data_IF_311840041823
#
_entry.id   IF_311840041823
#
_cell.length_a   1.000
_cell.length_b   1.000
_cell.length_c   1.000
_cell.angle_alpha   90.00
_cell.angle_beta   90.00
_cell.angle_gamma   90.00
#
_symmetry.space_group_name_H-M   'P 1'
#
loop_
_entity.id
_entity.type
_entity.pdbx_description
1 polymer ?
#
# COMPACT_ATOMS: atom_id res chain seq x y z
N UNK A 1 15.34 -4.67 -37.80
CA UNK A 1 13.84 -4.46 -37.33
C UNK A 1 13.93 -4.65 -36.17
N UNK A 2 13.86 -3.98 -34.65
CA UNK A 2 14.42 -3.71 -33.63
C UNK A 2 13.18 -4.21 -33.32
N UNK A 3 12.62 -5.01 -32.18
CA UNK A 3 11.44 -6.02 -31.96
C UNK A 3 11.76 -5.35 -30.45
N UNK A 4 10.69 -3.74 -30.21
CA UNK A 4 10.81 -3.21 -28.94
C UNK A 4 9.83 -3.91 -28.41
N UNK A 5 10.60 -5.28 -27.71
CA UNK A 5 10.51 -5.76 -26.22
C UNK A 5 9.26 -4.75 -25.76
N UNK A 6 8.01 -5.03 -25.69
CA UNK A 6 6.97 -4.77 -24.40
C UNK A 6 7.64 -4.42 -22.97
N UNK A 7 7.85 -3.74 -22.63
CA UNK A 7 8.64 -3.95 -21.71
C UNK A 7 7.67 -3.84 -20.64
N UNK A 8 7.82 -5.42 -20.11
CA UNK A 8 6.81 -5.83 -18.97
C UNK A 8 7.35 -4.85 -17.86
N UNK A 9 6.03 -4.18 -17.52
CA UNK A 9 5.76 -3.44 -16.32
C UNK A 9 5.11 -4.11 -15.26
N UNK A 10 5.56 -3.65 -13.90
CA UNK A 10 3.99 -4.29 -12.63
C UNK A 10 3.74 -2.51 -12.26
N UNK A 11 2.41 -3.62 -12.03
CA UNK A 11 1.61 -2.22 -11.80
C UNK A 11 1.91 -2.48 -10.13
N UNK A 12 1.75 -1.42 -9.62
CA UNK A 12 2.26 -1.14 -8.17
C UNK A 12 1.11 -0.28 -7.07
N UNK A 13 0.17 -1.03 -6.14
CA UNK A 13 -0.93 0.17 -5.88
C UNK A 13 -0.71 0.53 -4.75
N UNK A 14 -0.77 1.30 -3.67
CA UNK A 14 -0.24 2.05 -2.57
C UNK A 14 -1.68 2.39 -2.45
N UNK A 15 -1.76 2.12 -0.85
CA UNK A 15 -2.81 2.93 0.15
C UNK A 15 -2.22 3.03 1.45
N UNK A 16 -2.89 3.46 2.52
CA UNK A 16 -2.78 3.95 3.49
C UNK A 16 -3.46 3.48 4.92
N UNK A 17 -3.37 2.69 5.98
CA UNK A 17 -3.97 2.65 7.05
C UNK A 17 -3.93 3.43 8.39
N UNK A 18 -4.79 4.74 8.89
CA UNK A 18 -4.55 4.91 10.55
C UNK A 18 -5.39 3.82 11.27
N UNK A 19 -4.80 3.77 12.68
CA UNK A 19 -6.02 2.91 13.69
C UNK A 19 -5.32 3.73 14.94
N UNK A 20 -6.04 4.13 15.63
CA UNK A 20 -6.32 4.62 17.04
C UNK A 20 -7.15 4.26 17.77
N UNK A 21 -6.86 3.82 19.13
CA UNK A 21 -7.92 3.17 20.15
C UNK A 21 -8.66 4.48 20.51
N UNK A 22 -9.56 4.71 20.60
CA UNK A 22 -10.87 5.76 21.11
C UNK A 22 -10.43 6.23 22.50
N UNK A 23 -9.44 5.82 23.20
CA UNK A 23 -9.16 5.93 24.74
C UNK A 23 -7.41 6.35 24.47
N UNK A 24 -6.69 6.53 23.21
CA UNK A 24 -5.58 6.61 23.75
C UNK A 24 -4.94 7.96 22.44
N UNK A 25 -4.27 8.80 22.74
CA UNK A 25 -3.18 9.57 21.88
C UNK A 25 -2.49 8.68 21.02
N UNK A 26 -1.78 7.56 21.35
CA UNK A 26 -1.60 7.10 20.47
C UNK A 26 -1.75 6.45 18.98
N UNK A 27 -1.45 6.24 18.06
CA UNK A 27 -2.18 5.45 16.89
C UNK A 27 -0.32 4.52 15.96
N UNK A 28 -0.95 3.70 15.13
CA UNK A 28 -0.48 3.15 14.11
C UNK A 28 -0.68 3.66 12.85
N UNK A 29 0.31 3.95 12.27
CA UNK A 29 -0.21 4.76 10.69
C UNK A 29 0.90 3.10 9.68
N UNK A 30 0.24 3.07 8.69
CA UNK A 30 0.47 2.06 7.73
C UNK A 30 0.58 2.14 6.50
N UNK A 31 1.89 2.47 5.93
CA UNK A 31 1.47 2.41 4.11
C UNK A 31 1.74 1.14 3.34
N UNK A 32 0.70 0.14 2.73
CA UNK A 32 1.33 -0.75 2.23
C UNK A 32 1.25 -0.71 0.85
N UNK A 33 1.95 -1.32 -0.15
CA UNK A 33 2.09 -1.54 -1.74
C UNK A 33 1.79 -2.82 -1.80
N UNK A 34 1.10 -3.43 -2.97
CA UNK A 34 0.83 -4.66 -4.11
C UNK A 34 0.93 -4.42 -5.31
N UNK A 35 2.59 -5.32 -5.55
CA UNK A 35 2.91 -5.38 -6.70
C UNK A 35 2.15 -6.28 -7.50
N UNK A 36 2.07 -6.24 -8.90
CA UNK A 36 1.03 -7.20 -9.79
C UNK A 36 1.58 -7.40 -11.34
N UNK A 37 2.03 -8.07 -11.58
CA UNK A 37 2.42 -8.00 -13.12
C UNK A 37 0.87 -7.71 -13.95
N UNK A 38 1.29 -6.54 -15.03
CA UNK A 38 0.60 -5.62 -15.56
C UNK A 38 0.08 -6.49 -16.55
N UNK A 39 0.24 -7.47 -16.95
CA UNK A 39 -0.29 -8.71 -18.33
C UNK A 39 -0.91 -9.55 -17.63
N UNK A 40 -0.68 -10.14 -16.25
CA UNK A 40 -1.79 -10.76 -15.45
C UNK A 40 -2.80 -9.84 -14.52
N UNK A 41 -2.63 -8.80 -14.08
CA UNK A 41 -3.83 -7.84 -13.75
C UNK A 41 -5.13 -8.13 -14.11
N UNK A 42 -5.40 -8.54 -15.51
CA UNK A 42 -7.09 -8.36 -16.41
C UNK A 42 -7.14 -9.90 -15.23
N UNK A 43 -6.73 -10.51 -15.61
CA UNK A 43 -6.68 -12.06 -15.39
C UNK A 43 -7.30 -11.99 -13.90
N UNK A 44 -6.27 -11.66 -12.68
CA UNK A 44 -6.61 -11.25 -11.71
C UNK A 44 -7.90 -10.62 -11.25
N UNK A 45 -8.36 -9.60 -12.05
CA UNK A 45 -9.78 -8.77 -11.90
C UNK A 45 -10.61 -9.60 -12.59
N UNK A 46 -10.76 -10.72 -13.57
CA UNK A 46 -11.96 -11.52 -13.72
C UNK A 46 -11.98 -12.56 -12.32
N UNK A 47 -10.86 -13.36 -12.09
CA UNK A 47 -11.01 -14.43 -10.96
C UNK A 47 -11.36 -13.35 -9.82
N UNK A 48 -11.02 -12.81 -9.69
CA UNK A 48 -11.74 -11.98 -8.02
C UNK A 48 -12.74 -11.88 -8.26
N UNK A 49 -13.32 -11.48 -9.72
CA UNK A 49 -15.32 -11.09 -9.61
C UNK A 49 -15.30 -12.62 -9.48
N UNK A 50 -15.10 -13.43 -10.27
CA UNK A 50 -15.73 -14.62 -9.82
C UNK A 50 -15.83 -15.33 -8.44
N UNK A 51 -14.75 -14.85 -7.84
CA UNK A 51 -14.86 -15.13 -6.27
C UNK A 51 -15.82 -14.56 -5.27
N UNK A 52 -15.60 -12.81 -6.19
CA UNK A 52 -16.99 -12.46 -5.63
C UNK A 52 -18.46 -12.87 -5.60
N UNK A 53 -18.83 -13.15 -6.67
CA UNK A 53 -20.07 -14.06 -7.73
C UNK A 53 -19.92 -15.24 -6.33
N UNK A 54 -19.16 -15.96 -6.17
CA UNK A 54 -18.95 -17.52 -5.53
C UNK A 54 -19.77 -16.57 -4.41
N UNK A 55 -18.85 -16.00 -3.42
CA UNK A 55 -18.97 -15.87 -1.84
C UNK A 55 -20.41 -14.41 -2.09
N UNK A 56 -20.53 -13.79 -2.39
CA UNK A 56 -21.49 -12.61 -2.75
C UNK A 56 -22.57 -12.39 -3.49
N UNK A 57 -22.74 -13.18 -4.26
CA UNK A 57 -23.25 -13.19 -5.66
C UNK A 57 -23.58 -11.89 -6.02
N UNK A 58 -22.72 -11.35 -6.04
CA UNK A 58 -22.20 -9.83 -6.53
C UNK A 58 -21.37 -9.64 -8.17
N UNK A 59 -22.15 -9.86 -9.54
CA UNK A 59 -21.33 -9.54 -10.51
C UNK A 59 -20.74 -8.42 -11.01
N UNK A 60 -20.97 -7.20 -9.97
CA UNK A 60 -20.69 -5.86 -10.91
C UNK A 60 -19.54 -5.69 -10.08
N UNK A 61 -18.39 -5.07 -10.91
CA UNK A 61 -17.07 -4.62 -10.33
C UNK A 61 -16.73 -3.82 -9.21
N UNK A 62 -17.85 -2.82 -9.18
CA UNK A 62 -18.08 -1.77 -8.17
C UNK A 62 -18.83 -2.69 -6.82
N UNK A 63 -19.27 -3.27 -7.24
CA UNK A 63 -20.21 -4.10 -5.89
C UNK A 63 -19.36 -4.43 -5.09
N UNK A 64 -19.59 -3.84 -3.70
CA UNK A 64 -18.81 -5.40 -2.82
C UNK A 64 -17.31 -4.54 -3.11
N UNK A 65 -17.16 -3.52 -2.38
CA UNK A 65 -14.96 -3.20 -2.33
C UNK A 65 -14.54 -4.18 -1.26
N UNK A 66 -13.46 -4.31 -1.45
CA UNK A 66 -12.41 -4.95 -0.36
C UNK A 66 -12.05 -4.71 0.81
N UNK A 67 -12.97 -3.52 1.42
CA UNK A 67 -12.35 -2.39 2.56
C UNK A 67 -11.92 -3.30 3.36
N UNK A 68 -10.59 -3.18 3.85
CA UNK A 68 -10.29 -4.20 5.22
C UNK A 68 -11.28 -3.73 6.23
N UNK A 69 -11.60 -2.36 6.52
CA UNK A 69 -12.83 -2.48 7.89
C UNK A 69 -14.24 -2.81 7.62
N UNK A 70 -14.41 -3.31 6.08
CA UNK A 70 -15.83 -4.00 6.02
C UNK A 70 -15.73 -5.82 6.19
N UNK A 71 -14.43 -6.27 5.35
CA UNK A 71 -14.18 -7.14 5.21
C UNK A 71 -13.51 -7.61 7.04
N UNK A 72 -13.62 -7.07 7.45
CA UNK A 72 -12.59 -7.66 8.65
C UNK A 72 -12.62 -7.03 10.07
N UNK A 73 -14.09 -6.24 10.70
CA UNK A 73 -14.60 -5.93 11.53
C UNK A 73 -14.57 -7.04 12.47
N UNK A 74 -14.90 -7.05 13.90
CA UNK A 74 -14.83 -7.89 14.74
C UNK A 74 -16.06 -8.49 14.42
N UNK A 75 -17.67 -8.34 13.88
CA UNK A 75 -18.58 -9.14 13.48
C UNK A 75 -17.90 -9.83 12.71
N UNK A 76 -17.31 -9.24 11.46
CA UNK A 76 -17.25 -9.73 9.84
C UNK A 76 -16.07 -11.11 10.41
N UNK A 77 -15.13 -10.77 10.82
CA UNK A 77 -14.35 -12.12 11.94
C UNK A 77 -15.30 -13.78 11.89
N UNK A 78 -16.04 -12.90 13.02
CA UNK A 78 -16.83 -14.53 13.37
C UNK A 78 -17.93 -14.78 11.96
N UNK A 79 -17.91 -14.69 10.96
CA UNK A 79 -18.74 -14.72 9.52
C UNK A 79 -17.86 -15.73 8.96
N UNK A 80 -18.00 -17.35 8.99
CA UNK A 80 -17.18 -17.97 8.27
C UNK A 80 -16.94 -17.91 7.06
N UNK A 81 -18.26 -17.65 5.85
CA UNK A 81 -18.20 -17.16 4.78
C UNK A 81 -17.51 -15.75 4.20
N UNK A 82 -16.48 -15.17 5.24
CA UNK A 82 -16.00 -13.81 4.99
C UNK A 82 -14.77 -14.31 5.29
N UNK A 83 -14.17 -14.69 6.30
CA UNK A 83 -13.00 -15.58 6.22
C UNK A 83 -12.79 -16.93 5.68
N UNK A 84 -13.50 -17.65 5.14
CA UNK A 84 -13.31 -18.57 3.81
C UNK A 84 -13.04 -17.71 2.33
N UNK A 85 -13.33 -16.27 2.10
CA UNK A 85 -13.67 -15.72 1.07
C UNK A 85 -12.12 -14.98 1.63
N UNK A 86 -11.89 -14.97 2.66
CA UNK A 86 -10.09 -13.79 2.25
C UNK A 86 -9.14 -15.05 2.57
N UNK A 87 -9.50 -16.17 2.53
CA UNK A 87 -8.51 -17.25 2.69
C UNK A 87 -8.17 -17.44 1.29
N UNK A 88 -9.42 -17.54 0.18
CA UNK A 88 -9.35 -17.92 -0.84
C UNK A 88 -8.84 -16.86 -1.77
N UNK A 89 -9.05 -15.48 -1.51
CA UNK A 89 -9.06 -14.07 -2.26
C UNK A 89 -6.72 -14.27 -1.85
N UNK A 90 -6.22 -14.80 -0.73
CA UNK A 90 -4.66 -15.06 -0.19
C UNK A 90 -4.08 -16.39 -1.30
N UNK A 91 -4.83 -17.28 -1.32
CA UNK A 91 -4.78 -18.33 -2.42
C UNK A 91 -4.66 -17.99 -3.32
N UNK A 92 -5.85 -16.58 -4.22
CA UNK A 92 -5.63 -16.44 -5.66
C UNK A 92 -4.73 -15.35 -5.52
N UNK A 93 -3.69 -14.78 -4.33
CA UNK A 93 -3.42 -13.42 -4.81
C UNK A 93 -1.66 -14.45 -4.94
N UNK A 94 -1.16 -15.09 -3.96
CA UNK A 94 -0.55 -16.40 -4.45
C UNK A 94 0.09 -17.22 -5.83
N UNK A 95 -1.26 -17.14 -6.42
CA UNK A 95 -1.34 -18.05 -7.49
C UNK A 95 -0.95 -16.85 -8.66
N UNK A 96 -1.15 -15.76 -8.96
CA UNK A 96 -0.72 -14.68 -9.06
C UNK A 96 0.36 -13.73 -9.03
N UNK A 97 1.53 -14.28 -7.54
CA UNK A 97 2.66 -14.17 -7.19
C UNK A 97 2.59 -12.68 -6.87
N UNK A 98 1.47 -12.22 -6.68
CA UNK A 98 0.85 -10.92 -6.25
C UNK A 98 2.07 -10.78 -4.61
N UNK A 99 3.23 -9.43 -4.66
CA UNK A 99 4.06 -9.22 -3.83
C UNK A 99 3.71 -8.29 -3.17
N UNK A 100 3.95 -8.28 -1.94
CA UNK A 100 3.79 -6.64 -0.65
C UNK A 100 4.65 -6.19 -0.38
N UNK A 101 4.70 -4.96 0.02
CA UNK A 101 5.42 -4.24 1.19
C UNK A 101 4.57 -3.46 1.96
N UNK A 102 5.20 -2.85 3.22
CA UNK A 102 4.56 -2.14 4.04
C UNK A 102 5.74 -1.31 4.46
N UNK A 103 5.44 0.33 5.31
CA UNK A 103 6.04 0.51 6.44
C UNK A 103 5.07 0.99 7.79
N UNK A 104 5.40 0.71 8.41
CA UNK A 104 4.23 1.08 9.84
C UNK A 104 5.34 2.01 10.60
N UNK A 105 4.97 3.21 10.91
CA UNK A 105 5.04 3.66 12.41
C UNK A 105 4.02 4.50 13.14
N UNK A 106 4.53 3.99 14.56
CA UNK A 106 3.81 4.30 15.99
C UNK A 106 4.10 5.69 16.31
N UNK A 107 3.09 6.57 16.49
CA UNK A 107 3.22 8.05 16.57
C UNK A 107 2.11 8.31 18.07
N UNK A 108 2.73 9.75 18.56
CA UNK A 108 1.74 10.22 19.70
C UNK A 108 1.24 11.39 19.11
N UNK A 109 0.34 11.94 19.62
CA UNK A 109 -0.43 12.73 19.31
C UNK A 109 0.56 14.24 19.17
N UNK A 110 1.35 14.54 20.69
CA UNK A 110 2.36 15.41 20.92
C UNK A 110 3.65 15.55 19.12
N UNK A 111 3.34 14.55 18.76
CA UNK A 111 4.42 14.40 17.73
C UNK A 111 3.24 14.94 16.41
N UNK A 112 1.93 14.88 16.69
CA UNK A 112 1.27 15.59 14.74
C UNK A 112 0.99 16.51 15.37
N UNK A 113 0.82 17.05 16.64
CA UNK A 113 0.52 18.29 16.78
C UNK A 113 2.17 19.66 16.13
N UNK A 114 2.63 19.06 17.08
CA UNK A 114 4.59 19.75 16.68
C UNK A 114 4.51 19.18 15.01
N UNK A 115 4.01 18.06 14.21
CA UNK A 115 4.12 17.85 12.83
C UNK A 115 3.26 19.09 11.81
N UNK A 116 2.38 19.09 12.48
CA UNK A 116 0.94 19.83 11.86
C UNK A 116 1.02 21.25 12.04
N UNK A 117 1.81 21.51 13.18
CA UNK A 117 2.31 23.16 13.65
C UNK A 117 3.52 23.83 12.82
N UNK A 118 4.08 22.85 12.51
CA UNK A 118 5.49 22.31 11.70
C UNK A 118 4.71 23.25 9.82
N UNK A 119 3.63 22.96 9.32
CA UNK A 119 3.16 23.01 8.54
C UNK A 119 2.27 23.29 8.48
N UNK A 120 2.24 24.99 8.48
CA UNK A 120 1.04 25.61 8.83
C UNK A 120 -0.45 25.72 8.46
N UNK A 121 -1.24 25.13 9.50
CA UNK A 121 -2.70 25.42 9.79
C UNK A 121 -3.40 25.14 8.36
N UNK A 122 -4.17 23.38 8.37
CA UNK A 122 -4.47 23.35 7.26
C UNK A 122 -5.14 22.05 7.61
N UNK A 123 -5.81 21.35 8.27
CA UNK A 123 -7.16 20.75 8.35
C UNK A 123 -7.00 18.96 7.94
N UNK A 124 -6.75 18.35 9.15
CA UNK A 124 -8.11 17.04 9.28
C UNK A 124 -7.51 16.01 8.46
N UNK A 125 -6.78 15.88 7.21
CA UNK A 125 -6.70 15.09 6.32
C UNK A 125 -5.58 13.93 6.10
N UNK A 126 -6.09 12.61 6.54
CA UNK A 126 -5.20 11.68 6.00
C UNK A 126 -4.76 11.33 4.91
N UNK A 127 -3.88 11.86 3.83
CA UNK A 127 -3.40 11.91 2.98
C UNK A 127 -1.85 11.13 2.84
N UNK A 128 -1.79 10.63 1.82
CA UNK A 128 0.16 10.33 1.53
C UNK A 128 0.59 11.70 0.93
N UNK A 129 2.22 11.91 1.32
CA UNK A 129 2.79 13.43 0.43
C UNK A 129 3.75 12.88 0.94
N UNK A 130 5.11 13.53 0.29
CA UNK A 130 6.38 12.62 -0.01
C UNK A 130 7.42 13.81 0.52
N UNK A 131 8.61 13.33 1.04
CA UNK A 131 10.04 14.20 1.65
C UNK A 131 9.94 15.22 0.35
N UNK A 132 10.22 16.86 0.29
CA UNK A 132 10.57 17.76 -0.68
C UNK A 132 9.41 18.85 -0.49
N UNK A 133 8.69 19.00 0.39
CA UNK A 133 7.82 20.16 0.57
C UNK A 133 8.38 20.87 2.08
N UNK A 134 9.11 22.09 2.08
CA UNK A 134 10.22 22.88 3.30
C UNK A 134 9.38 22.83 4.66
N UNK A 135 9.80 22.05 5.41
CA UNK A 135 9.39 21.46 6.46
C UNK A 135 9.28 19.82 7.18
N UNK A 136 10.44 19.70 8.06
CA UNK A 136 10.39 18.34 9.04
C UNK A 136 8.68 17.91 8.91
N UNK A 137 9.05 16.93 9.50
CA UNK A 137 7.61 16.16 9.64
C UNK A 137 6.58 15.69 8.86
N UNK A 138 6.31 14.82 8.21
CA UNK A 138 5.14 14.10 7.62
C UNK A 138 5.35 12.53 7.59
N UNK A 139 5.11 11.94 9.08
CA UNK A 139 5.41 10.47 9.15
C UNK A 139 5.00 9.58 8.05
N UNK A 140 3.78 9.74 7.44
CA UNK A 140 3.51 9.49 5.96
C UNK A 140 4.64 9.30 4.69
N UNK A 141 5.04 10.88 4.81
CA UNK A 141 5.99 10.76 3.31
C UNK A 141 7.43 10.00 3.70
N UNK A 142 7.38 9.45 5.21
CA UNK A 142 8.75 8.59 5.56
C UNK A 142 8.26 7.32 5.30
N UNK A 143 7.29 7.09 5.79
CA UNK A 143 6.36 5.56 5.36
C UNK A 143 6.55 5.31 3.59
N UNK A 144 5.90 6.11 3.31
CA UNK A 144 5.89 6.37 1.38
C UNK A 144 7.32 6.02 1.33
N UNK A 145 7.99 6.89 1.36
CA UNK A 145 9.54 6.91 0.77
C UNK A 145 9.86 5.21 1.04
N UNK A 146 9.93 4.75 2.32
CA UNK A 146 10.52 3.45 2.48
C UNK A 146 9.85 2.46 1.85
N UNK A 147 8.45 2.62 1.22
CA UNK A 147 7.83 1.59 0.54
C UNK A 147 8.31 1.85 -0.77
N UNK A 148 8.66 2.87 -1.42
CA UNK A 148 9.42 3.46 -2.80
C UNK A 148 10.42 2.80 -2.94
N UNK A 149 11.04 2.93 -1.91
CA UNK A 149 12.78 2.04 -1.52
C UNK A 149 12.70 0.99 -1.82
N UNK A 150 11.57 0.35 -0.93
CA UNK A 150 11.28 -1.18 -1.41
C UNK A 150 10.81 -1.84 -2.53
N UNK A 151 10.21 -1.31 -3.38
CA UNK A 151 9.40 -1.58 -4.55
C UNK A 151 10.44 -1.56 -5.50
N UNK A 152 11.60 -0.08 -5.64
CA UNK A 152 13.23 0.02 -6.23
C UNK A 152 13.65 -0.93 -6.06
N UNK A 153 14.03 -1.47 -4.68
CA UNK A 153 14.73 -3.20 -4.58
C UNK A 153 14.20 -4.17 -5.55
N UNK A 154 12.82 -4.19 -5.14
CA UNK A 154 11.94 -5.33 -6.25
C UNK A 154 12.32 -5.59 -7.01
N UNK A 155 12.09 -4.18 -7.85
CA UNK A 155 12.09 -4.37 -9.28
C UNK A 155 13.88 -4.40 -9.99
N UNK A 156 14.58 -4.13 -9.16
CA UNK A 156 16.17 -4.34 -9.34
C UNK A 156 16.53 -5.78 -8.98
N UNK A 157 16.07 -6.56 -8.45
CA UNK A 157 16.63 -7.84 -7.61
C UNK A 157 15.51 -8.77 -8.43
N UNK A 158 14.01 -8.42 -9.03
CA UNK A 158 13.50 -9.48 -9.42
C UNK A 158 12.61 -9.02 -10.75
N UNK A 159 12.91 -7.96 -11.17
CA UNK A 159 12.31 -7.51 -12.50
C UNK A 159 13.43 -6.59 -13.23
N UNK A 160 14.29 -7.16 -13.26
CA UNK A 160 15.56 -6.22 -13.71
C UNK A 160 15.25 -5.98 -15.50
N UNK A 161 15.13 -4.45 -15.40
CA UNK A 161 14.79 -3.63 -17.08
C UNK A 161 13.48 -3.31 -17.20
N UNK A 162 12.36 -3.67 -16.18
CA UNK A 162 11.07 -3.40 -16.15
C UNK A 162 11.17 -2.10 -15.40
N UNK A 163 9.74 -1.26 -15.49
CA UNK A 163 9.46 -0.61 -14.67
C UNK A 163 8.31 -0.77 -13.66
N UNK A 164 8.16 0.13 -12.30
CA UNK A 164 7.49 -0.22 -11.40
C UNK A 164 6.16 1.00 -11.98
N UNK A 165 4.95 0.63 -12.38
CA UNK A 165 3.63 2.15 -12.51
C UNK A 165 2.90 1.99 -11.06
N UNK A 166 3.49 2.78 -10.23
CA UNK A 166 2.51 3.64 -8.70
C UNK A 166 1.63 4.17 -9.30
N UNK A 167 0.41 3.23 -9.01
CA UNK A 167 -0.92 3.59 -8.90
C UNK A 167 -1.34 3.67 -7.81
N UNK A 168 -2.10 4.97 -7.31
CA UNK A 168 -2.75 5.63 -6.00
C UNK A 168 -4.14 5.62 -6.14
N UNK A 169 -5.25 5.85 -4.88
CA UNK A 169 -6.77 6.20 -4.69
C UNK A 169 -6.79 7.48 -5.41
N UNK A 170 -7.57 7.78 -6.06
CA UNK A 170 -8.16 9.22 -6.46
C UNK A 170 -9.16 9.90 -5.12
N UNK A 171 -8.68 10.85 -4.53
CA UNK A 171 -9.26 11.25 -3.34
C UNK A 171 -10.38 12.58 -3.48
N UNK A 172 -9.88 13.56 -3.16
CA UNK A 172 -10.08 14.95 -3.73
C UNK A 172 -9.61 15.47 -4.86
N UNK A 173 -9.67 16.34 -5.82
CA UNK A 173 -9.04 16.95 -6.76
C UNK A 173 -7.41 17.80 -6.10
N UNK A 174 -7.57 18.37 -4.87
CA UNK A 174 -6.67 18.87 -4.13
C UNK A 174 -5.82 17.87 -3.52
N UNK A 175 -6.12 16.39 -2.75
CA UNK A 175 -5.53 15.67 -2.28
C UNK A 175 -4.84 15.17 -3.17
N UNK A 176 -5.33 15.07 -4.63
CA UNK A 176 -4.55 14.19 -5.84
C UNK A 176 -3.61 15.14 -6.38
N UNK A 177 -3.51 16.34 -6.62
CA UNK A 177 -3.10 17.29 -7.26
C UNK A 177 -1.62 17.70 -5.70
N UNK A 178 -1.88 17.48 -4.55
CA UNK A 178 -0.66 17.45 -3.78
C UNK A 178 -0.25 16.14 -3.83
N UNK A 179 -0.73 15.16 -3.78
CA UNK A 179 0.32 13.85 -3.30
C UNK A 179 1.24 13.76 -5.15
N UNK A 180 0.34 14.14 -5.84
CA UNK A 180 1.22 14.07 -7.51
C UNK A 180 2.41 14.76 -6.88
N UNK A 181 1.71 16.42 -7.19
CA UNK A 181 3.05 17.36 -6.71
C UNK A 181 4.54 16.57 -6.19
N UNK A 182 3.96 16.18 -4.63
CA UNK A 182 4.76 15.84 -3.77
C UNK A 182 5.73 14.81 -4.42
N UNK A 183 5.05 13.59 -5.10
CA UNK A 183 5.84 12.64 -5.41
C UNK A 183 6.77 12.77 -6.80
N UNK A 184 6.48 13.90 -7.48
CA UNK A 184 7.16 14.04 -8.65
C UNK A 184 8.24 15.25 -7.92
N UNK A 185 8.27 16.25 -6.99
CA UNK A 185 9.25 16.83 -6.19
C UNK A 185 10.19 15.70 -5.76
N UNK A 186 9.72 14.31 -5.13
CA UNK A 186 10.62 13.53 -4.56
C UNK A 186 11.29 12.97 -5.28
N UNK A 187 10.78 12.60 -6.61
CA UNK A 187 11.30 11.91 -7.60
C UNK A 187 12.29 12.68 -8.17
N UNK A 188 12.35 13.97 -8.43
CA UNK A 188 13.42 14.24 -9.39
C UNK A 188 14.04 15.59 -8.65
N UNK A 189 13.31 16.01 -7.53
CA UNK A 189 14.55 16.71 -6.93
C UNK A 189 15.00 16.19 -5.13
N UNK A 190 15.17 15.40 -4.39
CA UNK A 190 15.65 14.57 -3.60
C UNK A 190 16.86 13.44 -4.15
N UNK A 191 17.59 13.22 -3.39
CA UNK A 191 19.10 12.24 -4.00
C UNK A 191 18.35 10.60 -4.26
N UNK A 192 17.71 10.88 -3.16
CA UNK A 192 17.15 9.06 -2.76
C UNK A 192 15.80 9.35 -4.18
N UNK A 193 15.23 9.92 -4.21
CA UNK A 193 14.19 9.33 -5.32
C UNK A 193 15.02 9.65 -6.51
N UNK A 194 15.97 10.49 -7.24
CA UNK A 194 16.77 10.70 -7.93
C UNK A 194 17.28 9.23 -8.80
N UNK A 195 17.85 8.94 -7.66
CA UNK A 195 18.28 7.45 -7.85
C UNK A 195 17.55 6.48 -8.02
N UNK A 196 15.95 6.15 -8.20
CA UNK A 196 15.38 5.21 -8.39
C UNK A 196 15.33 4.87 -10.11
N UNK A 197 15.54 4.13 -10.66
CA UNK A 197 15.25 3.73 -11.84
C UNK A 197 15.00 3.09 -12.66
N UNK A 198 13.77 1.97 -11.92
CA UNK A 198 13.16 0.95 -11.95
C UNK A 198 11.63 1.60 -11.44
N UNK A 199 11.26 3.04 -11.45
CA UNK A 199 10.00 3.22 -10.70
C UNK A 199 10.02 4.73 -11.82
N UNK A 200 8.58 4.29 -12.65
CA UNK A 200 7.56 5.53 -13.32
C UNK A 200 7.92 7.00 -12.62
N UNK A 201 8.67 7.70 -12.92
CA UNK A 201 8.17 8.78 -12.39
C UNK A 201 7.22 9.91 -11.72
N UNK A 202 6.25 9.44 -12.96
CA UNK A 202 4.61 9.70 -13.23
C UNK A 202 3.62 9.02 -12.63
N UNK A 203 3.12 9.47 -11.21
CA UNK A 203 2.14 8.44 -10.54
C UNK A 203 0.87 8.38 -11.43
N UNK A 204 0.48 6.85 -11.32
CA UNK A 204 -1.39 7.05 -11.99
C UNK A 204 -1.79 7.19 -10.64
N UNK A 205 -3.22 7.30 -10.64
CA UNK A 205 -4.39 7.86 -9.84
C UNK A 205 -5.83 6.57 -10.69
N UNK A 206 -6.56 6.25 -9.71
CA UNK A 206 -7.78 5.54 -9.83
C UNK A 206 -8.57 5.31 -9.08
N UNK A 207 -9.84 5.41 -9.14
CA UNK A 207 -10.90 5.08 -8.17
C UNK A 207 -10.87 3.59 -7.44
N UNK A 208 -10.93 3.98 -6.27
CA UNK A 208 -10.21 2.80 -5.60
C UNK A 208 -11.69 1.76 -5.53
N UNK A 209 -13.24 2.09 -5.61
CA UNK A 209 -14.07 1.26 -5.84
C UNK A 209 -14.24 0.40 -7.00
N UNK A 210 -13.64 0.67 -7.90
CA UNK A 210 -13.20 -0.28 -8.93
C UNK A 210 -12.21 -0.85 -9.75
N UNK A 211 -11.08 -0.40 -8.75
CA UNK A 211 -9.56 -1.06 -8.89
C UNK A 211 -9.44 -2.15 -7.63
N UNK A 212 -9.11 -3.13 -7.96
CA UNK A 212 -9.00 -4.32 -7.20
C UNK A 212 -7.96 -4.31 -6.67
N UNK A 213 -6.49 -3.88 -7.14
CA UNK A 213 -5.06 -3.36 -6.72
C UNK A 213 -5.05 -2.43 -5.45
N UNK A 214 -5.90 -1.57 -5.74
CA UNK A 214 -6.29 -0.61 -4.59
C UNK A 214 -6.90 -1.17 -3.61
N UNK A 215 -7.75 -1.77 -4.25
CA UNK A 215 -8.77 -2.36 -2.81
C UNK A 215 -8.29 -3.82 -1.70
N UNK A 216 -7.05 -4.18 -2.61
CA UNK A 216 -6.34 -4.89 -1.89
C UNK A 216 -4.79 -4.37 -0.71
N UNK A 217 -4.59 -3.29 -1.69
CA UNK A 217 -3.63 -2.42 -1.15
C UNK A 217 -4.28 -2.12 0.56
N UNK A 218 -5.49 -1.40 0.27
CA UNK A 218 -6.34 -1.20 1.92
C UNK A 218 -6.62 -2.24 2.40
N UNK A 219 -7.16 -3.32 2.30
CA UNK A 219 -7.10 -4.60 2.89
C UNK A 219 -5.75 -5.05 3.50
N UNK A 220 -4.26 -4.80 2.48
CA UNK A 220 -3.01 -4.93 3.42
C UNK A 220 -2.77 -4.13 4.37
N UNK A 221 -2.80 -3.05 4.35
CA UNK A 221 -2.46 -2.06 4.80
C UNK A 221 -3.62 -1.67 6.29
N UNK A 222 -4.44 -2.10 6.15
CA UNK A 222 -5.58 -2.41 7.44
C UNK A 222 -5.11 -3.31 8.15
N UNK A 223 -4.98 -4.84 7.69
CA UNK A 223 -4.79 -6.01 8.15
C UNK A 223 -3.47 -5.24 9.70
N UNK A 224 -2.13 -5.07 8.38
CA UNK A 224 -0.69 -5.02 9.28
C UNK A 224 -0.64 -3.74 10.42
N UNK A 225 -1.95 -3.03 10.16
CA UNK A 225 -2.06 -1.53 11.05
C UNK A 225 -2.90 -2.36 12.38
N UNK A 226 -4.04 -3.04 11.64
CA UNK A 226 -4.63 -3.88 13.29
C UNK A 226 -4.05 -4.86 13.86
N UNK A 227 -3.43 -4.90 13.11
CA UNK A 227 -2.58 -6.22 13.98
C UNK A 227 -1.50 -5.68 14.84
N UNK A 228 -0.51 -4.48 14.27
CA UNK A 228 0.90 -3.75 15.29
C UNK A 228 -0.47 -3.17 16.25
N UNK A 229 -1.54 -2.94 16.29
CA UNK A 229 -2.54 -2.50 17.45
C UNK A 229 -2.65 -3.17 18.39
N UNK A 230 -2.73 -4.81 17.93
CA UNK A 230 -2.75 -5.33 19.06
C UNK A 230 -4.11 -6.89 18.94
N UNK A 231 -4.64 -6.33 17.52
CA UNK A 231 -5.83 -7.29 17.56
C UNK A 231 -5.68 -8.65 17.12
N UNK A 232 -5.76 -9.63 17.90
CA UNK A 232 -5.85 -10.79 17.75
C UNK A 232 -6.31 -11.05 16.61
N UNK A 233 -7.60 -11.49 16.36
CA UNK A 233 -8.13 -11.66 15.24
C UNK A 233 -7.16 -11.65 13.69
N UNK A 234 -6.14 -10.90 13.26
CA UNK A 234 -5.68 -10.00 12.78
C UNK A 234 -4.17 -10.77 12.17
N UNK A 235 -3.79 -11.95 13.55
CA UNK A 235 -2.66 -12.64 13.07
C UNK A 235 -2.93 -13.77 12.39
N UNK A 236 -3.53 -14.58 12.04
CA UNK A 236 -3.63 -15.49 10.72
C UNK A 236 -3.55 -14.42 9.44
N UNK A 237 -4.21 -13.48 9.18
CA UNK A 237 -4.41 -13.28 8.01
C UNK A 237 -2.43 -12.05 7.94
N UNK A 238 -2.20 -11.75 8.92
CA UNK A 238 -1.18 -11.08 8.90
C UNK A 238 -0.53 -12.06 8.71
N UNK A 239 0.04 -13.23 8.93
CA UNK A 239 0.67 -14.07 9.19
C UNK A 239 0.76 -14.30 7.35
N UNK A 240 -0.38 -14.55 7.05
CA UNK A 240 -0.56 -14.89 5.47
C UNK A 240 -0.14 -13.82 4.29
N UNK A 241 0.36 -12.29 4.64
CA UNK A 241 0.61 -11.06 4.16
C UNK A 241 2.16 -11.35 4.18
N UNK A 242 2.42 -12.04 5.20
CA UNK A 242 3.92 -12.21 5.24
C UNK A 242 5.18 -13.19 4.90
N UNK A 243 3.40 -13.98 3.76
CA UNK A 243 4.23 -15.29 2.85
C UNK A 243 4.48 -14.35 1.60
N UNK A 244 3.60 -13.62 1.24
CA UNK A 244 3.87 -12.32 0.27
C UNK A 244 4.86 -11.46 0.30
N UNK A 245 5.43 -11.12 1.17
CA UNK A 245 5.89 -9.79 1.09
C UNK A 245 7.67 -9.66 0.39
N UNK A 246 7.84 -8.63 0.20
CA UNK A 246 8.98 -9.02 -0.66
C UNK A 246 10.18 -8.55 0.53
N UNK A 247 11.16 -9.35 0.45
CA UNK A 247 12.27 -9.18 1.73
C UNK A 247 13.85 -9.36 0.70
N UNK A 248 14.12 -7.64 0.58
CA UNK A 248 15.59 -7.49 0.01
C UNK A 248 16.90 -7.88 0.26
N UNK A 249 17.19 -8.81 -0.84
CA UNK A 249 18.93 -9.72 -0.19
C UNK A 249 19.84 -8.49 0.25
N UNK A 250 19.48 -7.19 -0.08
CA UNK A 250 20.83 -6.41 -0.18
C UNK A 250 20.62 -6.04 1.87
N UNK A 251 21.89 -6.21 2.17
CA UNK A 251 21.87 -5.92 4.07
C UNK A 251 22.75 -4.17 3.98
N UNK A 252 21.31 -3.35 4.18
CA UNK A 252 22.08 -2.03 4.44
C UNK A 252 21.87 -1.68 5.72
N UNK A 253 23.01 -1.40 6.57
CA UNK A 253 23.27 -1.11 7.79
C UNK A 253 22.41 -0.22 8.59
N UNK A 254 22.32 0.80 7.92
CA UNK A 254 21.12 1.53 8.95
C UNK A 254 20.21 1.66 9.33
N UNK A 255 19.12 0.79 8.33
CA UNK A 255 17.70 0.26 8.84
C UNK A 255 17.28 -0.47 8.50
N UNK A 256 17.69 -1.76 9.58
CA UNK A 256 16.76 -3.04 9.48
C UNK A 256 15.03 -2.93 9.04
N UNK A 257 15.42 -2.20 7.49
CA UNK A 257 13.93 -2.32 6.32
C UNK A 257 13.86 -3.42 5.71
N UNK A 258 13.88 -4.91 6.57
CA UNK A 258 13.29 -5.86 6.09
C UNK A 258 12.32 -6.05 6.14
N UNK A 259 11.38 -6.79 5.01
CA UNK A 259 9.86 -7.63 5.33
C UNK A 259 8.67 -5.71 6.12
N UNK A 260 7.17 -6.44 6.77
CA UNK A 260 6.64 -6.12 7.25
C UNK A 260 6.80 -5.61 8.70
N UNK A 261 7.88 -4.72 9.31
CA UNK A 261 8.63 -4.24 10.53
C UNK A 261 8.14 -2.82 10.30
N UNK A 262 8.02 -2.60 11.81
CA UNK A 262 7.51 -1.21 12.53
C UNK A 262 8.56 -0.49 12.51
N UNK A 263 8.81 0.66 11.87
CA UNK A 263 10.24 1.38 11.51
C UNK A 263 10.21 2.50 12.96
N UNK A 264 11.03 2.69 13.59
CA UNK A 264 11.57 3.16 14.77
C UNK A 264 12.42 4.63 14.51
#
# INVERSE_FOLDING_TARGET
>A
MVWIELSISMLVFVDESRWQKPERTDFFATVAGVAIDENCYDDFCKRLLRLKEKFFKCTDIGKYPLKGRLLLNRRACESYRKCEFVRELFSLCRLQNITTFSATKYFTVSSEAEEAQAIGSGMGGSGLTLPGSSSQGNGFAQLLAIVLERVNSFMLEQHSGDLAKLVFKVQSDQHTSLLSSSFMRFMYQTPLGGGFKSIMGSPLFAPAEVNHGLQFADLSAYIINQHHGGRYQMREYFAELITMQFVSSFERDEFELRGMNLVE
#
